data_IF_837561904136
#
_entry.id   IF_837561904136
#
_cell.length_a   1.000
_cell.length_b   1.000
_cell.length_c   1.000
_cell.angle_alpha   90.00
_cell.angle_beta   90.00
_cell.angle_gamma   90.00
#
_symmetry.space_group_name_H-M   'P 1'
#
loop_
_entity.id
_entity.type
_entity.pdbx_description
1 polymer ?
#
# COMPACT_ATOMS: atom_id res chain seq x y z
N UNK A 1 -10.13 -7.94 3.66
CA UNK A 1 -10.00 -6.41 3.75
C UNK A 1 -9.91 -6.48 2.21
N UNK A 2 -9.34 -7.37 0.87
CA UNK A 2 -9.88 -7.30 0.07
C UNK A 2 -10.76 -7.42 -0.73
N UNK A 3 -11.73 -7.94 0.20
CA UNK A 3 -13.30 -8.31 -0.14
C UNK A 3 -14.13 -7.10 0.35
N UNK A 4 -13.73 -6.89 1.50
CA UNK A 4 -14.06 -5.01 1.58
C UNK A 4 -13.82 -4.00 0.30
N UNK A 5 -12.70 -4.44 0.23
CA UNK A 5 -12.53 -2.86 -1.00
C UNK A 5 -13.37 -3.17 -2.26
N UNK A 6 -13.62 -4.44 -2.68
CA UNK A 6 -14.41 -5.21 -3.87
C UNK A 6 -15.78 -5.00 -3.49
N UNK A 7 -16.55 -5.11 -2.37
CA UNK A 7 -17.56 -4.97 -1.96
C UNK A 7 -18.44 -3.99 -1.51
N UNK A 8 -17.09 -2.77 -1.25
CA UNK A 8 -17.56 -1.53 -0.22
C UNK A 8 -18.30 -0.93 -1.85
N UNK A 9 -19.39 -0.28 -1.22
CA UNK A 9 -19.84 0.16 -2.35
C UNK A 9 -18.89 1.71 -2.79
N UNK A 10 -19.00 2.21 -3.65
CA UNK A 10 -18.03 3.58 -4.15
C UNK A 10 -18.82 4.66 -3.34
N UNK A 11 -20.12 4.78 -2.79
CA UNK A 11 -20.31 5.62 -2.01
C UNK A 11 -20.83 5.31 -0.46
N UNK A 12 -20.29 3.93 0.09
CA UNK A 12 -20.43 3.70 1.01
C UNK A 12 -19.62 4.33 1.97
N UNK A 13 -20.46 5.62 2.83
CA UNK A 13 -19.34 6.61 4.09
C UNK A 13 -19.74 5.54 5.16
N UNK A 14 -17.81 5.09 5.52
CA UNK A 14 -17.83 4.72 6.91
C UNK A 14 -17.53 5.34 8.14
N UNK A 15 -18.85 5.89 8.35
CA UNK A 15 -18.71 6.80 9.92
C UNK A 15 -18.21 7.39 10.45
N UNK A 16 -17.45 5.70 11.13
CA UNK A 16 -15.99 5.90 12.19
C UNK A 16 -14.88 6.55 11.73
N UNK A 17 -14.97 5.85 10.33
CA UNK A 17 -13.81 6.32 9.36
C UNK A 17 -14.00 7.92 8.85
N UNK A 18 -15.27 8.07 8.87
CA UNK A 18 -15.10 10.06 8.44
C UNK A 18 -15.25 10.81 9.04
N UNK A 19 -15.25 10.50 10.55
CA UNK A 19 -15.33 11.29 11.97
C UNK A 19 -13.64 10.99 12.37
N UNK A 20 -12.97 10.02 12.16
CA UNK A 20 -11.73 9.48 12.09
C UNK A 20 -11.02 11.22 11.57
N UNK A 21 -11.26 11.05 9.73
CA UNK A 21 -10.34 11.85 9.22
C UNK A 21 -11.32 13.34 9.80
N UNK A 22 -12.01 13.51 10.05
CA UNK A 22 -12.81 15.11 10.19
C UNK A 22 -12.41 15.35 11.54
N UNK A 23 -11.82 14.55 12.44
CA UNK A 23 -10.65 15.03 13.68
C UNK A 23 -9.65 14.83 13.83
N UNK A 24 -8.85 14.43 11.80
CA UNK A 24 -7.66 14.64 11.86
C UNK A 24 -6.77 13.62 12.06
N UNK A 25 -7.50 12.18 12.60
CA UNK A 25 -6.94 11.13 13.36
C UNK A 25 -5.72 10.15 12.41
N UNK A 26 -6.14 10.50 10.78
CA UNK A 26 -5.05 9.74 10.21
C UNK A 26 -3.51 10.71 10.52
N UNK A 27 -3.96 11.93 10.55
CA UNK A 27 -2.56 12.80 10.92
C UNK A 27 -1.94 12.00 11.66
N UNK A 28 -2.38 12.47 12.88
CA UNK A 28 -2.50 11.82 14.24
C UNK A 28 -1.70 10.48 14.29
N UNK A 29 -2.30 9.76 13.71
CA UNK A 29 -1.53 8.10 13.59
C UNK A 29 -0.34 8.16 12.63
N UNK A 30 -0.22 9.11 11.65
CA UNK A 30 1.05 9.19 10.57
C UNK A 30 2.06 10.17 11.71
N UNK A 31 2.19 10.83 12.72
CA UNK A 31 2.95 12.00 13.54
C UNK A 31 3.26 10.69 14.33
N UNK A 32 2.35 9.66 14.81
CA UNK A 32 2.75 8.85 16.16
C UNK A 32 3.87 7.82 15.71
N UNK A 33 3.32 7.25 14.01
CA UNK A 33 4.28 6.26 13.73
C UNK A 33 5.52 7.22 12.98
N UNK A 34 5.99 8.10 12.83
CA UNK A 34 7.00 9.35 12.37
C UNK A 34 8.06 9.61 13.67
N UNK A 35 7.28 9.58 15.20
CA UNK A 35 7.60 9.56 15.88
C UNK A 35 8.37 8.84 16.49
N UNK A 36 7.60 7.66 16.41
CA UNK A 36 8.60 6.34 17.38
C UNK A 36 9.59 6.01 17.02
N UNK A 37 10.18 6.30 15.70
CA UNK A 37 11.98 6.65 15.16
C UNK A 37 12.92 6.41 16.72
N UNK A 38 12.53 7.55 17.29
CA UNK A 38 13.06 8.22 18.41
C UNK A 38 12.66 7.36 19.18
N UNK A 39 11.92 6.71 19.70
CA UNK A 39 11.15 6.03 20.92
C UNK A 39 12.32 5.07 21.49
N UNK A 40 12.68 4.76 22.87
CA UNK A 40 13.36 3.89 23.16
C UNK A 40 12.52 2.86 24.42
N UNK A 41 10.95 2.52 24.40
CA UNK A 41 10.28 1.62 25.06
C UNK A 41 10.06 0.47 24.39
N UNK A 42 9.94 -1.21 25.06
CA UNK A 42 9.85 -2.16 24.54
C UNK A 42 8.04 -2.18 23.21
N UNK A 43 7.31 -1.32 24.04
CA UNK A 43 5.90 -1.42 22.98
C UNK A 43 5.83 -0.75 21.81
N UNK A 44 6.63 -0.14 21.60
CA UNK A 44 7.09 0.83 20.26
C UNK A 44 6.49 0.25 18.88
N UNK A 45 6.79 -1.09 18.87
CA UNK A 45 6.60 -1.86 17.16
C UNK A 45 5.04 -2.39 17.53
N UNK A 46 4.39 -2.49 18.27
CA UNK A 46 2.90 -2.76 19.24
C UNK A 46 2.33 -1.84 18.71
N UNK A 47 2.47 -0.88 19.45
CA UNK A 47 2.35 0.71 19.14
C UNK A 47 2.21 1.19 17.40
N UNK A 48 3.03 0.99 17.15
CA UNK A 48 3.41 1.53 15.45
C UNK A 48 2.11 0.58 14.24
N UNK A 49 2.45 -0.55 14.66
CA UNK A 49 1.91 -1.75 13.84
C UNK A 49 0.09 -1.56 14.36
N UNK A 50 -0.22 -1.40 15.24
CA UNK A 50 -1.69 -0.91 15.56
C UNK A 50 -2.18 0.56 15.55
N UNK A 51 -1.03 1.51 14.90
CA UNK A 51 -1.39 2.55 14.02
C UNK A 51 -1.65 2.35 12.55
N UNK A 52 -0.80 1.68 12.33
CA UNK A 52 -0.64 1.10 10.71
C UNK A 52 -1.77 0.41 10.65
N UNK A 53 -1.86 -1.06 11.03
CA UNK A 53 -3.48 -1.02 11.12
C UNK A 53 -4.74 -0.34 10.90
N UNK A 54 -4.98 0.51 11.85
CA UNK A 54 -6.02 1.17 11.71
C UNK A 54 -6.10 2.41 10.25
N UNK A 55 -4.91 2.40 10.12
CA UNK A 55 -4.96 3.28 8.74
C UNK A 55 -5.17 2.12 7.53
N UNK A 56 -4.34 0.68 7.50
CA UNK A 56 -5.21 -0.02 6.45
C UNK A 56 -6.44 -0.04 6.63
N UNK A 57 -7.09 -0.43 7.31
CA UNK A 57 -8.42 -0.15 7.36
C UNK A 57 -9.09 0.98 7.12
N UNK A 58 -8.79 2.18 7.55
CA UNK A 58 -9.26 3.46 6.81
C UNK A 58 -8.76 3.66 5.54
N UNK A 59 -7.66 3.02 4.84
CA UNK A 59 -7.46 3.25 3.69
C UNK A 59 -8.13 2.66 2.12
N UNK A 60 -9.00 1.51 3.04
CA UNK A 60 -10.24 1.05 1.91
C UNK A 60 -11.09 2.40 1.37
N UNK A 61 -11.39 3.13 2.17
CA UNK A 61 -12.13 4.61 1.92
C UNK A 61 -11.46 5.74 1.45
N UNK A 62 -12.00 6.35 0.23
CA UNK A 62 -11.45 7.22 -0.75
C UNK A 62 -10.86 8.32 -0.18
N UNK A 63 -11.44 9.29 1.33
CA UNK A 63 -11.24 10.20 1.48
C UNK A 63 -10.05 10.07 2.92
N UNK A 64 -10.35 8.94 3.58
CA UNK A 64 -8.45 8.43 4.43
C UNK A 64 -7.97 8.48 3.32
N UNK A 65 -7.93 7.71 1.88
CA UNK A 65 -7.04 7.65 0.98
C UNK A 65 -5.92 9.05 0.46
N UNK A 66 -6.61 10.18 0.28
CA UNK A 66 -6.61 11.60 0.30
C UNK A 66 -5.84 11.84 1.38
N UNK A 67 -6.24 12.18 2.51
CA UNK A 67 -5.46 12.26 3.93
C UNK A 67 -4.04 11.31 4.12
N UNK A 68 -3.95 10.51 3.58
CA UNK A 68 -2.57 9.79 4.07
C UNK A 68 -1.99 10.12 2.67
N UNK A 69 -2.25 10.73 1.95
CA UNK A 69 -1.14 11.63 1.24
C UNK A 69 -0.82 13.04 1.27
N UNK A 70 -1.53 13.57 2.62
CA UNK A 70 -1.46 15.20 3.12
C UNK A 70 -0.06 15.16 3.78
N UNK A 71 0.59 15.99 3.60
CA UNK A 71 1.91 16.43 4.68
C UNK A 71 1.21 16.28 6.14
N UNK A 72 2.11 15.51 6.90
CA UNK A 72 2.14 15.92 8.47
C UNK A 72 2.67 16.77 9.30
N UNK A 73 2.16 17.50 10.45
CA UNK A 73 3.04 18.13 10.76
C UNK A 73 4.19 17.37 11.69
N UNK A 74 5.55 17.66 12.25
CA UNK A 74 5.87 17.24 13.24
C UNK A 74 6.58 17.83 14.23
N UNK A 75 6.88 17.67 15.47
CA UNK A 75 7.03 18.17 16.59
C UNK A 75 8.91 18.93 16.74
N UNK A 76 9.35 17.95 16.10
CA UNK A 76 10.99 17.11 15.81
C UNK A 76 11.35 18.69 14.77
N UNK A 77 12.59 19.45 15.39
CA UNK A 77 13.15 20.37 15.22
C UNK A 77 13.74 20.51 13.66
N UNK A 78 13.80 19.49 13.27
CA UNK A 78 15.01 19.32 11.57
C UNK A 78 13.94 19.36 10.40
N UNK A 79 12.74 18.42 10.42
CA UNK A 79 11.33 18.23 9.83
C UNK A 79 10.33 18.71 10.15
N UNK A 80 9.87 19.94 10.12
CA UNK A 80 8.60 20.63 10.37
C UNK A 80 7.29 19.84 9.72
N UNK A 81 7.40 19.01 8.51
CA UNK A 81 6.66 18.11 7.78
C UNK A 81 6.93 17.40 7.48
N UNK A 82 6.87 16.11 7.35
CA UNK A 82 6.78 14.97 6.38
C UNK A 82 5.24 14.31 5.48
N UNK A 83 5.50 14.03 4.17
CA UNK A 83 4.62 13.30 3.11
C UNK A 83 3.95 12.44 4.22
N UNK A 84 2.66 12.30 4.19
CA UNK A 84 2.20 10.75 5.24
C UNK A 84 2.59 9.33 4.36
N UNK A 85 2.79 9.90 2.77
CA UNK A 85 2.99 8.43 1.92
C UNK A 85 4.50 7.84 2.43
N UNK A 86 5.52 9.15 2.81
CA UNK A 86 6.83 8.76 3.02
C UNK A 86 7.13 8.03 4.55
N UNK A 87 5.87 8.56 5.06
CA UNK A 87 6.25 7.96 6.57
C UNK A 87 5.66 6.46 6.46
N UNK A 88 4.65 6.19 6.29
CA UNK A 88 4.21 4.58 5.80
C UNK A 88 5.18 4.02 5.06
N UNK A 89 5.96 4.41 3.77
CA UNK A 89 6.88 3.88 2.97
C UNK A 89 8.13 3.33 4.41
N UNK A 90 8.60 4.32 4.79
CA UNK A 90 9.61 4.10 5.64
C UNK A 90 9.61 3.10 7.16
N UNK A 91 8.10 3.01 7.03
CA UNK A 91 7.90 2.03 8.21
C UNK A 91 7.74 0.89 7.48
N UNK A 92 7.37 0.61 5.82
CA UNK A 92 7.21 -0.62 5.15
C UNK A 92 8.56 -0.92 5.17
N UNK A 93 10.07 -0.22 4.73
CA UNK A 93 11.04 -0.31 4.26
C UNK A 93 12.21 -0.94 6.12
N UNK A 94 11.38 -0.88 7.28
CA UNK A 94 11.75 -1.43 8.54
C UNK A 94 12.42 0.27 8.78
N UNK A 95 12.86 1.34 8.16
CA UNK A 95 13.32 2.18 8.60
C UNK A 95 13.03 2.88 10.40
N UNK A 96 11.38 2.77 10.58
CA UNK A 96 10.58 3.41 11.87
C UNK A 96 10.81 2.62 12.78
N UNK A 97 10.72 1.12 12.43
CA UNK A 97 10.72 0.22 13.64
C UNK A 97 11.15 -1.17 12.77
N UNK A 98 12.49 -1.86 12.75
CA UNK A 98 12.66 -2.69 11.82
C UNK A 98 12.17 -4.69 13.07
N UNK A 99 10.35 -4.57 12.21
CA UNK A 99 9.96 -5.47 12.84
C UNK A 99 8.69 -5.69 11.71
N UNK A 100 9.12 -7.03 11.48
CA UNK A 100 8.22 -7.70 10.03
C UNK A 100 7.02 -7.40 10.70
N UNK A 101 5.64 -7.49 11.25
CA UNK A 101 4.82 -6.90 11.47
C UNK A 101 4.54 -5.70 11.76
N UNK A 102 5.23 -4.98 11.70
CA UNK A 102 5.33 -3.24 11.21
C UNK A 102 5.45 -3.02 9.80
N UNK A 103 6.36 -4.06 9.11
CA UNK A 103 6.65 -3.16 7.78
C UNK A 103 5.32 -4.55 7.10
N UNK A 104 4.29 -5.06 7.38
CA UNK A 104 3.52 -5.91 6.98
C UNK A 104 2.75 -5.02 6.41
N UNK A 105 2.31 -4.43 8.00
CA UNK A 105 1.31 -3.27 8.12
C UNK A 105 1.00 -2.28 7.55
N UNK A 106 2.08 -1.71 7.49
CA UNK A 106 2.60 -0.84 6.52
C UNK A 106 2.24 -1.14 4.68
N UNK A 107 2.82 -2.49 4.62
CA UNK A 107 2.54 -2.50 3.24
C UNK A 107 1.34 -2.80 2.91
N UNK A 108 0.19 -2.67 3.69
CA UNK A 108 -1.06 -3.07 3.47
C UNK A 108 -1.69 -2.04 3.31
N UNK A 109 -1.37 -0.82 3.61
CA UNK A 109 -1.72 0.79 3.81
C UNK A 109 -1.13 0.68 2.31
N UNK A 110 -0.32 0.53 1.88
CA UNK A 110 0.40 0.90 0.26
C UNK A 110 -0.46 -0.01 -0.63
N UNK A 111 -0.83 -1.17 -0.49
CA UNK A 111 -1.64 -2.18 -1.13
C UNK A 111 -3.01 -1.78 -1.57
N UNK A 112 -3.62 -1.34 -0.29
CA UNK A 112 -5.00 -0.90 -0.20
C UNK A 112 -5.25 0.35 -1.06
N UNK A 113 -3.98 1.15 -1.34
CA UNK A 113 -4.09 2.89 -2.09
C UNK A 113 -3.96 2.86 -3.30
N UNK A 114 -2.80 1.41 -3.91
CA UNK A 114 -2.15 0.94 -5.17
C UNK A 114 -3.53 0.28 -5.66
N UNK A 115 -3.69 -1.00 -5.41
CA UNK A 115 -5.18 -1.96 -5.57
C UNK A 115 -6.05 -1.96 -5.88
N UNK A 116 -6.57 -0.58 -5.26
CA UNK A 116 -8.34 -0.21 -5.39
C UNK A 116 -9.26 -0.47 -6.82
N UNK A 117 -10.08 -1.09 -6.71
CA UNK A 117 -11.13 -1.04 -7.98
C UNK A 117 -11.00 0.27 -8.67
N UNK A 118 -10.35 -0.06 -10.32
CA UNK A 118 -10.83 0.87 -11.40
C UNK A 118 -12.64 1.30 -11.25
N UNK A 119 -13.37 0.64 -11.00
CA UNK A 119 -14.87 0.98 -10.81
C UNK A 119 -15.48 0.64 -9.66
N UNK A 120 -15.52 1.72 -8.60
CA UNK A 120 -16.01 1.73 -7.59
C UNK A 120 -17.28 1.61 -8.02
N UNK A 121 -18.26 0.58 -8.03
CA UNK A 121 -19.66 0.41 -8.19
C UNK A 121 -20.42 1.15 -7.54
N UNK A 122 -21.07 2.14 -7.58
CA UNK A 122 -22.08 2.97 -6.63
C UNK A 122 -23.13 2.84 -6.65
N UNK A 123 -23.78 2.42 -7.05
CA UNK A 123 -25.32 2.04 -7.50
C UNK A 123 -25.90 1.20 -6.87
N UNK A 124 -26.40 0.82 -5.60
CA UNK A 124 -27.43 -0.47 -5.40
C UNK A 124 -27.75 -1.46 -6.08
N UNK A 125 -27.44 -2.57 -5.28
CA UNK A 125 -28.19 -3.90 -6.05
C UNK A 125 -28.78 -4.06 -5.84
N UNK A 126 -30.02 -3.61 -6.35
CA UNK A 126 -31.13 -2.81 -6.64
C UNK A 126 -31.79 -1.74 -7.31
N UNK A 127 -32.04 -1.93 -8.63
CA UNK A 127 -32.46 -1.54 -9.62
C UNK A 127 -31.62 -0.98 -11.05
N UNK A 128 -31.93 -1.45 -11.70
CA UNK A 128 -31.58 -2.04 -13.74
C UNK A 128 -32.34 -0.63 -13.89
N UNK A 129 -32.23 0.68 -13.84
CA UNK A 129 -33.06 1.76 -14.02
C UNK A 129 -31.80 2.48 -14.46
N UNK A 130 -31.93 2.84 -15.55
CA UNK A 130 -31.69 3.90 -16.92
C UNK A 130 -30.46 4.80 -15.62
N UNK A 131 -29.22 5.41 -15.85
CA UNK A 131 -28.10 6.00 -16.16
C UNK A 131 -26.41 6.02 -16.41
N UNK A 132 -26.60 5.56 -17.86
CA UNK A 132 -25.31 5.43 -18.48
C UNK A 132 -24.18 6.91 -18.06
N UNK A 133 -24.80 8.05 -18.05
CA UNK A 133 -23.65 9.24 -17.59
C UNK A 133 -23.23 9.38 -16.35
N UNK A 134 -24.12 8.77 -15.48
CA UNK A 134 -24.05 8.95 -13.64
C UNK A 134 -23.07 7.53 -13.53
N UNK A 135 -23.10 6.30 -14.56
CA UNK A 135 -22.33 5.33 -14.10
C UNK A 135 -20.67 5.47 -14.37
N UNK A 136 -20.41 6.67 -15.92
CA UNK A 136 -18.93 6.89 -16.50
C UNK A 136 -18.59 7.84 -15.12
N UNK A 137 -19.51 8.64 -14.81
CA UNK A 137 -18.88 9.72 -13.39
C UNK A 137 -18.25 9.39 -12.46
N UNK A 138 -18.95 8.21 -12.05
CA UNK A 138 -18.26 7.22 -10.78
C UNK A 138 -16.82 6.05 -11.55
N UNK A 139 -16.76 5.60 -12.55
CA UNK A 139 -15.56 5.31 -12.86
C UNK A 139 -14.56 6.41 -12.59
N UNK A 140 -15.11 7.47 -13.88
CA UNK A 140 -13.76 8.40 -13.88
C UNK A 140 -13.51 9.36 -12.52
N UNK A 141 -14.36 9.00 -11.41
CA UNK A 141 -13.79 9.88 -10.31
C UNK A 141 -12.63 9.02 -9.37
N UNK A 142 -12.96 7.10 -10.05
CA UNK A 142 -12.16 6.30 -9.35
C UNK A 142 -11.28 6.07 -9.85
N UNK A 143 -10.89 6.22 -11.30
CA UNK A 143 -9.46 6.36 -12.17
C UNK A 143 -8.69 7.99 -11.57
N UNK A 144 -9.56 8.64 -11.45
CA UNK A 144 -8.62 9.82 -10.91
C UNK A 144 -8.28 10.03 -9.55
N UNK A 145 -8.80 9.37 -8.44
CA UNK A 145 -8.62 8.95 -6.80
C UNK A 145 -7.12 7.77 -7.28
N UNK A 146 -7.12 6.80 -7.96
CA UNK A 146 -6.16 5.72 -8.28
C UNK A 146 -5.22 6.47 -8.64
N UNK A 147 -4.99 7.12 -9.61
CA UNK A 147 -4.10 8.24 -10.29
C UNK A 147 -3.03 8.66 -9.62
N UNK A 148 -4.02 9.80 -8.62
CA UNK A 148 -3.61 10.08 -7.30
C UNK A 148 -2.61 9.63 -6.41
N UNK A 149 -3.67 8.49 -6.02
CA UNK A 149 -2.53 7.47 -5.39
C UNK A 149 -1.50 7.05 -5.93
N UNK A 150 -1.00 6.40 -6.79
CA UNK A 150 -0.07 5.79 -8.06
C UNK A 150 1.39 6.83 -7.89
N UNK A 151 0.62 8.27 -8.14
CA UNK A 151 1.71 9.57 -8.27
C UNK A 151 2.13 9.52 -6.80
N UNK A 152 1.39 9.37 -5.77
CA UNK A 152 1.61 9.68 -4.32
C UNK A 152 2.82 9.09 -3.82
N UNK A 153 2.40 7.76 -4.00
CA UNK A 153 3.25 6.34 -3.66
C UNK A 153 4.96 6.91 -4.34
N UNK A 154 4.82 6.95 -5.96
CA UNK A 154 5.70 7.13 -7.05
C UNK A 154 6.70 8.84 -6.12
N UNK A 155 6.12 9.55 -5.96
CA UNK A 155 6.42 11.06 -5.98
C UNK A 155 7.72 10.77 -4.31
N UNK A 156 7.57 9.40 -3.19
CA UNK A 156 8.06 9.19 -1.83
C UNK A 156 8.94 8.07 -2.40
N UNK A 157 9.36 7.67 -3.64
CA UNK A 157 10.18 6.78 -3.49
C UNK A 157 9.38 5.40 -3.68
N UNK A 158 8.29 5.15 -3.20
CA UNK A 158 8.00 3.97 -3.33
C UNK A 158 8.22 2.95 -4.45
N UNK A 159 8.54 3.19 -5.63
CA UNK A 159 9.13 1.81 -6.53
C UNK A 159 10.60 1.40 -5.90
N UNK A 160 11.09 2.43 -5.42
CA UNK A 160 12.25 2.11 -4.29
C UNK A 160 11.72 1.31 -3.91
N UNK A 161 11.61 1.37 -2.94
CA UNK A 161 11.31 0.86 -1.71
C UNK A 161 10.41 -0.83 -1.52
N UNK A 162 9.88 -0.24 -2.29
CA UNK A 162 9.04 -1.65 -2.94
C UNK A 162 10.26 -3.08 -3.62
N UNK A 163 10.61 -2.77 -4.54
CA UNK A 163 12.01 -2.92 -5.21
C UNK A 163 12.64 -3.70 -4.64
N UNK A 164 13.60 -3.20 -3.51
CA UNK A 164 14.37 -3.14 -2.05
C UNK A 164 13.65 -4.52 -1.07
N UNK A 165 12.36 -4.35 -0.90
CA UNK A 165 11.45 -5.81 -0.40
C UNK A 165 11.52 -6.95 -1.16
N UNK A 166 11.47 -6.72 -2.78
CA UNK A 166 11.47 -8.11 -3.15
C UNK A 166 12.86 -8.81 -2.87
N UNK A 167 13.84 -8.28 -2.69
CA UNK A 167 14.93 -9.36 -2.75
C UNK A 167 15.40 -9.08 -1.15
N UNK A 168 14.84 -8.96 -0.53
CA UNK A 168 15.23 -8.81 1.04
C UNK A 168 15.02 -10.40 1.93
N UNK A 169 16.22 -11.18 2.77
CA UNK A 169 16.32 -12.13 2.91
C UNK A 169 16.50 -12.58 4.01
N UNK A 170 16.20 -11.29 5.03
CA UNK A 170 15.96 -11.34 6.31
C UNK A 170 15.13 -10.37 7.08
N UNK A 171 14.38 -10.59 8.44
CA UNK A 171 14.53 -12.10 9.11
C UNK A 171 14.29 -13.16 7.73
N UNK A 172 14.20 -14.19 7.84
CA UNK A 172 14.21 -15.76 7.06
C UNK A 172 13.02 -16.15 7.07
N UNK A 173 12.24 -15.80 8.39
CA UNK A 173 10.75 -16.49 8.47
C UNK A 173 9.76 -15.95 7.82
N UNK A 174 9.85 -14.44 7.54
CA UNK A 174 9.09 -13.34 7.05
C UNK A 174 9.55 -13.29 5.71
N UNK A 175 10.58 -13.23 4.90
CA UNK A 175 11.11 -12.26 4.08
C UNK A 175 10.56 -13.10 2.57
N UNK A 176 9.73 -13.97 2.61
CA UNK A 176 8.47 -14.55 0.99
C UNK A 176 7.48 -13.71 1.56
N UNK A 177 7.37 -13.80 2.56
CA UNK A 177 5.62 -13.01 3.27
C UNK A 177 5.60 -11.50 2.57
N UNK A 178 7.23 -11.22 3.32
CA UNK A 178 7.38 -9.29 2.68
C UNK A 178 7.34 -9.05 0.73
N UNK A 179 7.81 -10.40 0.77
CA UNK A 179 8.22 -10.24 -0.78
C UNK A 179 7.00 -10.34 -1.42
N UNK A 180 5.96 -11.12 -0.90
CA UNK A 180 4.79 -11.21 -1.85
C UNK A 180 4.05 -10.00 -1.55
N UNK A 181 3.71 -9.41 -0.34
CA UNK A 181 2.82 -8.04 -0.21
C UNK A 181 4.19 -6.89 -0.89
N UNK A 182 4.89 -6.37 -1.19
CA UNK A 182 5.51 -5.61 -1.76
C UNK A 182 5.50 -5.94 -3.42
N UNK A 183 5.48 -7.41 -4.10
CA UNK A 183 4.96 -7.57 -5.64
C UNK A 183 3.48 -7.28 -5.44
N UNK A 184 2.99 -7.64 -4.88
CA UNK A 184 1.79 -7.65 -4.66
C UNK A 184 1.46 -5.93 -5.33
N UNK A 185 1.90 -4.97 -3.79
CA UNK A 185 2.67 -3.11 -4.14
C UNK A 185 2.70 -2.93 -5.77
N UNK A 186 3.61 -3.93 -6.29
CA UNK A 186 3.88 -3.40 -7.66
C UNK A 186 3.17 -3.26 -8.76
N UNK A 187 2.05 -4.37 -8.60
CA UNK A 187 1.34 -4.94 -9.28
C UNK A 187 -0.15 -3.91 -9.38
N UNK A 188 -0.49 -3.96 -8.55
CA UNK A 188 -1.29 -2.05 -8.05
C UNK A 188 -0.74 -1.02 -8.87
N UNK A 189 0.97 -0.17 -8.70
CA UNK A 189 1.06 0.40 -9.27
C UNK A 189 1.51 -0.15 -10.85
N UNK A 190 1.69 -0.96 -11.48
CA UNK A 190 2.36 -1.41 -12.51
C UNK A 190 0.67 -1.18 -13.27
N UNK A 191 -0.40 -0.90 -12.75
CA UNK A 191 -1.67 -0.17 -13.40
C UNK A 191 -1.32 1.31 -14.57
N UNK A 192 -0.33 1.79 -13.35
CA UNK A 192 -0.22 2.94 -13.86
C UNK A 192 0.79 3.39 -15.24
N UNK A 193 0.77 3.71 -16.58
CA UNK A 193 1.48 3.60 -17.66
C UNK A 193 2.58 4.05 -17.77
N UNK A 194 2.82 5.17 -16.58
CA UNK A 194 4.39 5.80 -16.44
C UNK A 194 5.37 4.07 -15.39
N UNK A 195 4.78 3.86 -14.58
CA UNK A 195 4.87 2.95 -13.43
C UNK A 195 5.52 1.62 -14.42
N UNK A 196 4.35 1.41 -15.40
CA UNK A 196 4.59 0.10 -16.41
C UNK A 196 6.35 -0.08 -16.76
N UNK A 197 6.30 1.56 -17.80
CA UNK A 197 7.38 1.90 -18.25
C UNK A 197 8.69 2.40 -17.63
N UNK A 198 8.67 2.47 -16.34
CA UNK A 198 10.02 2.08 -15.35
C UNK A 198 10.15 1.06 -15.24
N UNK A 199 9.11 0.17 -14.60
CA UNK A 199 9.88 -1.28 -14.06
C UNK A 199 10.12 -1.74 -15.56
N UNK A 200 9.44 -2.14 -16.74
CA UNK A 200 10.04 -2.70 -17.73
C UNK A 200 11.53 -2.65 -18.16
N UNK A 201 11.84 -1.56 -17.55
CA UNK A 201 13.22 -1.20 -18.00
C UNK A 201 14.32 -1.64 -17.21
N UNK A 202 14.06 -2.21 -15.80
CA UNK A 202 14.77 -2.28 -14.73
C UNK A 202 15.71 -4.07 -15.28
N UNK A 203 16.96 -4.10 -14.52
CA UNK A 203 17.53 -5.56 -14.75
C UNK A 203 16.79 -6.05 -14.07
N UNK A 204 15.72 -6.18 -12.99
CA UNK A 204 15.35 -7.15 -12.06
C UNK A 204 14.15 -7.38 -13.33
N UNK A 205 13.64 -7.01 -13.94
CA UNK A 205 13.03 -7.65 -14.86
C UNK A 205 13.41 -8.19 -16.23
N UNK A 206 14.38 -7.38 -17.01
CA UNK A 206 15.67 -7.42 -17.76
C UNK A 206 16.49 -8.98 -18.11
N UNK A 207 16.99 -9.07 -17.08
CA UNK A 207 18.06 -9.93 -16.89
C UNK A 207 17.62 -11.31 -16.00
N UNK A 208 16.41 -11.76 -15.95
CA UNK A 208 16.09 -12.90 -15.51
C UNK A 208 16.04 -13.14 -13.83
N UNK A 209 16.50 -11.81 -13.05
CA UNK A 209 17.07 -12.06 -11.79
C UNK A 209 15.53 -12.58 -10.73
N UNK A 210 14.64 -11.66 -11.63
CA UNK A 210 12.98 -12.02 -11.27
C UNK A 210 12.73 -13.79 -11.08
N UNK A 211 13.31 -14.32 -11.97
CA UNK A 211 13.17 -15.68 -12.03
C UNK A 211 13.75 -16.56 -10.77
N UNK A 212 15.03 -16.08 -10.82
CA UNK A 212 16.05 -16.40 -10.53
C UNK A 212 15.43 -16.36 -8.17
N UNK A 213 14.60 -15.13 -7.92
CA UNK A 213 14.35 -15.06 -6.71
C UNK A 213 13.00 -16.11 -6.93
N UNK A 214 12.48 -16.23 -7.73
CA UNK A 214 10.81 -17.53 -7.90
C UNK A 214 11.63 -18.77 -7.72
N UNK A 215 12.63 -19.41 -7.74
CA UNK A 215 13.11 -20.57 -8.13
C UNK A 215 12.91 -21.20 -6.99
N UNK A 216 13.03 -20.56 -5.73
CA UNK A 216 12.44 -21.73 -4.57
C UNK A 216 12.89 -20.94 -3.22
N UNK A 217 11.65 -21.09 -2.70
CA UNK A 217 11.82 -20.14 -1.24
C UNK A 217 13.02 -20.35 -0.01
N UNK A 218 12.63 -18.92 0.67
CA UNK A 218 13.96 -18.69 1.38
C UNK A 218 14.10 -19.64 2.66
N UNK A 219 12.58 -19.87 2.62
CA UNK A 219 12.82 -20.83 4.10
C UNK A 219 11.56 -21.58 3.45
N UNK A 220 12.14 -23.24 3.87
CA UNK A 220 11.49 -24.15 3.15
C UNK A 220 9.80 -24.51 3.58
N UNK A 221 9.63 -24.27 5.19
CA UNK A 221 9.06 -24.56 6.13
C UNK A 221 7.63 -22.97 5.79
N UNK A 222 7.97 -22.28 4.74
CA UNK A 222 7.42 -20.93 4.40
C UNK A 222 6.86 -20.94 3.04
N UNK A 223 6.84 -22.34 2.28
CA UNK A 223 6.80 -22.23 0.94
C UNK A 223 5.05 -22.10 0.51
N UNK A 224 4.66 -21.82 1.55
CA UNK A 224 2.66 -21.32 0.82
C UNK A 224 2.96 -19.68 0.49
N UNK A 225 4.25 -19.18 1.14
CA UNK A 225 4.12 -17.67 1.17
C UNK A 225 5.01 -17.20 -0.27
N UNK A 226 6.01 -18.28 -0.02
CA UNK A 226 7.16 -18.38 -1.48
C UNK A 226 5.77 -18.39 -2.68
N UNK A 227 4.73 -19.44 -2.34
CA UNK A 227 4.13 -19.66 -3.76
C UNK A 227 3.41 -18.14 -3.83
N UNK A 228 2.72 -17.59 -3.06
CA UNK A 228 1.79 -16.25 -3.30
C UNK A 228 2.84 -15.07 -4.16
N UNK A 229 4.17 -15.28 -3.20
CA UNK A 229 5.11 -14.17 -3.70
C UNK A 229 5.46 -14.81 -5.60
N UNK A 230 5.36 -15.93 -5.90
CA UNK A 230 5.52 -16.41 -7.20
C UNK A 230 4.44 -16.14 -8.42
N UNK A 231 3.32 -16.38 -7.54
CA UNK A 231 1.86 -16.05 -8.43
C UNK A 231 1.66 -14.28 -8.39
N UNK A 232 2.25 -13.86 -7.44
CA UNK A 232 2.67 -12.43 -7.82
C UNK A 232 3.22 -11.67 -8.73
N UNK A 233 4.39 -12.17 -8.79
CA UNK A 233 5.78 -12.23 -9.55
C UNK A 233 4.65 -12.55 -11.40
N UNK A 234 4.52 -13.80 -11.66
CA UNK A 234 3.59 -13.54 -12.56
C UNK A 234 2.38 -12.90 -13.39
N UNK A 235 1.79 -12.44 -12.05
CA UNK A 235 1.07 -11.56 -12.44
C UNK A 235 1.65 -9.79 -12.88
N UNK A 236 2.93 -9.32 -11.85
CA UNK A 236 3.52 -8.03 -12.08
C UNK A 236 4.38 -8.31 -13.93
N UNK A 237 4.66 -9.72 -14.00
CA UNK A 237 5.59 -9.63 -15.30
C UNK A 237 4.51 -9.85 -16.92
N UNK A 238 3.68 -10.15 -16.34
CA UNK A 238 2.24 -10.17 -17.65
C UNK A 238 1.54 -9.06 -17.87
N UNK A 239 2.17 -7.98 -16.67
CA UNK A 239 1.01 -6.93 -16.70
C UNK A 239 2.54 -5.74 -17.54
N UNK A 240 3.72 -5.94 -17.16
CA UNK A 240 5.05 -5.21 -17.19
C UNK A 240 5.47 -5.41 -18.71
N UNK A 241 5.84 -6.80 -19.46
CA UNK A 241 6.07 -7.01 -21.04
C UNK A 241 4.45 -6.51 -21.57
#
# INVERSE_FOLDING_TARGET
MWTLLELLPARARWAPVDELVRLGGVSLLLQTVALAYDWNHSGKADTVRAALDVLAVCAVVPRAQVALCQNVALPSGQVRSAAGMSVILAAADGEIVADPDVQRSALNVVINCVCGPMSRLGGTVGRVVSGSVRKRAAIKSGEDLLSKMWNCVRANNGIMVLLNLLTVKSPITDADSMRALACKALCGLARCSTVKQIISKLPLFTNGQLQVLMREPILQDKRQEHAKFCNSCIELVERVT
#
